data_IF_836697346344
#
_entry.id   IF_836697346344
#
_cell.length_a   1.000
_cell.length_b   1.000
_cell.length_c   1.000
_cell.angle_alpha   90.00
_cell.angle_beta   90.00
_cell.angle_gamma   90.00
#
_symmetry.space_group_name_H-M   'P 1'
#
loop_
_entity.id
_entity.type
_entity.pdbx_description
1 polymer ?
#
# COMPACT_ATOMS: atom_id res chain seq x y z
N UNK A 1 -9.83 -6.20 -13.40
CA UNK A 1 -10.51 -6.11 -11.98
C UNK A 1 -9.04 -4.72 -11.42
N UNK A 2 -10.03 -3.53 -10.86
CA UNK A 2 -9.33 -2.62 -9.87
C UNK A 2 -9.60 -2.80 -9.21
N UNK A 3 -8.91 -2.24 -8.19
CA UNK A 3 -8.35 -1.60 -6.66
C UNK A 3 -7.65 -0.35 -6.39
N UNK A 4 -8.36 0.09 -5.53
CA UNK A 4 -8.09 1.93 -5.07
C UNK A 4 -6.82 1.71 -4.22
N UNK A 5 -5.70 2.10 -4.42
CA UNK A 5 -4.58 2.38 -4.01
C UNK A 5 -4.43 3.60 -2.64
N UNK A 6 -4.66 4.10 -1.45
CA UNK A 6 -4.41 5.00 -0.78
C UNK A 6 -2.55 4.95 -0.66
N UNK A 7 -2.02 5.59 -0.49
CA UNK A 7 -0.38 6.18 -0.14
C UNK A 7 -0.92 7.19 1.19
N UNK A 8 -0.49 7.21 1.85
CA UNK A 8 -0.21 7.63 3.16
C UNK A 8 1.17 8.48 3.51
N UNK A 9 0.84 9.65 4.26
CA UNK A 9 2.60 10.63 4.73
C UNK A 9 3.35 10.92 3.72
N UNK A 10 4.62 9.65 4.25
CA UNK A 10 5.57 10.03 3.53
C UNK A 10 5.72 9.40 1.75
N UNK A 11 5.03 8.39 2.01
CA UNK A 11 4.39 7.24 0.69
C UNK A 11 4.34 8.08 -0.51
N UNK A 12 3.24 9.21 0.21
CA UNK A 12 2.79 9.95 -1.19
C UNK A 12 3.54 10.88 -1.41
N UNK A 13 4.21 11.00 -0.71
CA UNK A 13 5.28 12.71 -1.37
C UNK A 13 6.42 11.66 -2.12
N UNK A 14 6.59 10.58 -1.69
CA UNK A 14 7.78 9.46 -2.77
C UNK A 14 7.43 9.26 -3.93
N UNK A 15 5.90 8.65 -3.90
CA UNK A 15 5.61 8.29 -5.01
C UNK A 15 4.81 9.32 -5.88
N UNK A 16 4.95 10.96 -5.39
CA UNK A 16 3.72 11.61 -6.70
C UNK A 16 2.47 11.53 -6.27
N UNK A 17 1.44 11.12 -5.69
CA UNK A 17 0.07 10.60 -5.26
C UNK A 17 -0.31 9.98 -4.51
N UNK A 18 -1.57 10.04 -4.09
CA UNK A 18 -2.11 9.72 -3.04
C UNK A 18 -3.10 8.69 -3.15
N UNK A 19 -3.32 8.88 -4.70
CA UNK A 19 -4.83 7.89 -4.53
C UNK A 19 -4.38 7.45 -5.98
N UNK A 20 -4.81 6.28 -6.19
CA UNK A 20 -4.78 5.83 -8.02
C UNK A 20 -5.75 4.36 -7.96
N UNK A 21 -6.17 4.50 -8.66
CA UNK A 21 -6.72 2.96 -9.45
C UNK A 21 -6.23 2.27 -10.23
N UNK A 22 -5.53 0.84 -9.47
CA UNK A 22 -4.49 -0.55 -10.41
C UNK A 22 -5.38 -1.27 -10.22
N UNK A 23 -5.04 -1.67 -11.74
CA UNK A 23 -4.93 -3.31 -12.21
C UNK A 23 -4.97 -4.28 -11.58
N UNK A 24 -5.65 -5.27 -10.97
CA UNK A 24 -5.28 -6.50 -10.19
C UNK A 24 -5.94 -7.76 -10.35
N UNK A 25 -5.38 -8.77 -11.01
CA UNK A 25 -5.68 -9.98 -10.95
C UNK A 25 -6.37 -10.78 -9.84
N UNK A 26 -7.32 -12.05 -10.09
CA UNK A 26 -7.70 -12.72 -9.36
C UNK A 26 -6.79 -13.63 -8.65
N UNK A 27 -6.46 -13.28 -7.48
CA UNK A 27 -5.57 -14.01 -6.73
C UNK A 27 -4.56 -13.23 -6.24
N UNK A 28 -4.38 -11.92 -6.39
CA UNK A 28 -3.28 -11.04 -5.97
C UNK A 28 -3.71 -10.81 -5.23
N UNK A 29 -2.74 -10.97 -3.88
CA UNK A 29 -2.16 -10.54 -2.58
C UNK A 29 -1.85 -8.86 -2.26
N UNK A 30 -1.95 -8.47 -1.26
CA UNK A 30 -1.54 -7.10 -0.98
C UNK A 30 0.37 -7.06 -1.01
N UNK A 31 0.75 -8.16 -1.02
CA UNK A 31 2.49 -8.01 -1.43
C UNK A 31 2.15 -8.28 -3.12
N UNK A 32 1.87 -8.59 -3.76
CA UNK A 32 1.60 -8.48 -5.57
C UNK A 32 1.21 -6.90 -5.61
N UNK A 33 0.40 -6.74 -5.45
CA UNK A 33 0.21 -5.56 -5.21
C UNK A 33 1.51 -4.25 -5.12
N UNK A 34 1.83 -4.68 -3.53
CA UNK A 34 3.03 -3.84 -3.16
C UNK A 34 4.16 -3.70 -4.17
N UNK A 35 4.72 -5.04 -4.60
CA UNK A 35 5.85 -5.12 -5.07
C UNK A 35 5.58 -4.40 -6.56
N UNK A 36 4.67 -4.42 -7.26
CA UNK A 36 4.30 -3.86 -8.28
C UNK A 36 4.38 -2.23 -8.32
N UNK A 37 3.64 -1.87 -6.68
CA UNK A 37 4.13 -0.15 -6.90
C UNK A 37 5.55 -0.12 -6.71
N UNK A 38 6.25 -0.74 -5.94
CA UNK A 38 7.40 -0.27 -5.80
C UNK A 38 8.52 -0.66 -6.89
N UNK A 39 8.21 -1.66 -8.32
CA UNK A 39 9.08 -1.50 -9.19
C UNK A 39 8.71 -0.25 -10.30
N UNK A 40 7.41 0.17 -9.65
CA UNK A 40 7.25 2.02 -10.61
C UNK A 40 7.98 2.97 -9.48
N UNK A 41 8.23 2.50 -8.73
CA UNK A 41 8.52 3.72 -7.31
C UNK A 41 9.17 3.36 -6.78
N UNK A 42 10.70 2.82 -6.97
CA UNK A 42 12.14 2.24 -6.14
C UNK A 42 11.75 2.92 -5.38
N UNK A 43 11.48 3.99 -4.95
CA UNK A 43 11.58 5.18 -3.88
C UNK A 43 11.52 4.65 -2.55
N UNK A 44 9.84 3.88 -2.92
CA UNK A 44 9.38 3.02 -1.55
C UNK A 44 10.37 1.99 -1.44
N UNK A 45 11.00 1.36 -1.84
CA UNK A 45 11.25 0.08 -1.38
C UNK A 45 12.11 0.14 0.63
N UNK A 46 13.02 1.32 0.28
CA UNK A 46 13.21 1.18 2.27
C UNK A 46 11.99 1.23 2.88
N UNK A 47 10.94 1.95 2.71
CA UNK A 47 9.57 1.87 3.79
C UNK A 47 9.11 0.27 3.65
N UNK A 48 9.17 -0.71 2.97
CA UNK A 48 8.40 -1.57 3.33
C UNK A 48 8.54 -2.69 3.86
N UNK A 49 10.04 -2.83 4.66
CA UNK A 49 9.66 -3.92 5.98
C UNK A 49 8.86 -3.61 6.85
N UNK A 50 8.23 -2.16 7.03
CA UNK A 50 7.72 -1.18 8.10
C UNK A 50 6.22 -1.14 7.75
N UNK A 51 6.22 -1.42 6.35
CA UNK A 51 4.50 -0.78 6.36
C UNK A 51 3.81 -1.51 6.69
N UNK A 52 2.40 -0.95 6.96
CA UNK A 52 1.14 -1.42 7.78
C UNK A 52 0.36 -1.23 6.31
N UNK A 53 -0.94 -2.14 6.60
CA UNK A 53 -1.40 -2.44 5.53
C UNK A 53 -2.97 -2.45 5.46
N UNK A 54 -3.56 -1.70 4.86
CA UNK A 54 -5.45 -1.66 5.49
C UNK A 54 -6.07 -1.78 4.29
N UNK A 55 -7.48 -2.89 4.48
CA UNK A 55 -8.03 -3.41 3.28
C UNK A 55 -9.48 -3.30 3.19
N UNK A 56 -10.08 -2.18 3.06
CA UNK A 56 -11.71 -1.77 2.89
C UNK A 56 -11.28 -0.99 4.48
N UNK A 57 -10.64 0.08 4.93
CA UNK A 57 -10.36 0.35 6.64
C UNK A 57 -10.58 -0.86 7.55
N UNK A 58 -9.89 -1.55 7.23
CA UNK A 58 -9.13 -2.95 8.08
C UNK A 58 -7.86 -3.26 8.03
N UNK A 59 -7.22 -3.63 9.14
CA UNK A 59 -5.57 -4.18 9.07
C UNK A 59 -5.66 -5.05 8.22
N UNK A 60 -4.72 -5.03 7.60
CA UNK A 60 -4.54 -6.59 6.65
C UNK A 60 -3.24 -6.96 6.48
N UNK A 61 -2.41 -8.47 6.08
CA UNK A 61 -1.76 -8.71 6.16
C UNK A 61 -0.99 -8.72 4.51
N UNK A 62 0.23 -8.76 4.41
CA UNK A 62 0.38 -8.86 3.04
C UNK A 62 0.48 -9.93 1.88
N UNK A 63 -0.18 -11.29 2.90
CA UNK A 63 -0.78 -12.23 2.09
C UNK A 63 -2.31 -12.68 1.88
N UNK A 64 -2.98 -11.39 2.58
CA UNK A 64 -4.85 -11.38 2.07
C UNK A 64 -4.48 -11.12 0.64
N UNK A 65 -5.24 -11.38 0.21
CA UNK A 65 -5.84 -11.62 -0.86
C UNK A 65 -6.56 -10.22 -1.21
N UNK A 66 -6.42 -9.77 -2.54
CA UNK A 66 -7.18 -8.00 -2.65
C UNK A 66 -8.29 -8.06 -3.90
N UNK A 67 -9.85 -8.32 -3.30
CA UNK A 67 -10.62 -8.39 -4.06
C UNK A 67 -11.15 -7.28 -4.25
N UNK A 68 -11.69 -7.56 -6.08
CA UNK A 68 -12.11 -6.53 -7.16
C UNK A 68 -12.95 -5.55 -6.24
N UNK A 69 -12.38 -4.05 -6.56
CA UNK A 69 -12.97 -2.91 -6.05
C UNK A 69 -12.81 -2.58 -4.43
N UNK A 70 -11.63 -3.28 -4.30
CA UNK A 70 -11.53 -3.01 -2.41
C UNK A 70 -10.61 -1.60 -2.63
N UNK A 71 -10.29 -1.33 -1.67
CA UNK A 71 -9.32 0.24 -1.25
C UNK A 71 -8.43 -0.84 -0.54
N UNK A 72 -7.13 -0.46 -1.31
CA UNK A 72 -6.02 -0.94 -0.19
C UNK A 72 -5.28 0.58 0.19
N UNK A 73 -4.99 0.20 1.39
CA UNK A 73 -4.07 1.69 2.02
C UNK A 73 -2.61 1.29 2.07
N UNK A 74 -1.83 1.99 2.30
CA UNK A 74 -0.15 1.95 2.57
C UNK A 74 -0.13 2.35 3.41
N UNK A 75 0.54 2.36 4.65
CA UNK A 75 0.62 3.12 5.75
C UNK A 75 2.09 3.15 5.92
N UNK A 76 2.81 4.08 6.52
CA UNK A 76 4.00 3.78 6.89
C UNK A 76 4.12 3.68 8.30
N UNK A 77 5.44 3.60 9.15
CA UNK A 77 4.78 3.43 10.19
C UNK A 77 5.00 4.75 11.36
N UNK A 78 4.35 4.98 12.24
CA UNK A 78 5.06 6.68 13.22
C UNK A 78 5.74 6.10 13.60
N UNK A 79 7.00 7.48 12.38
CA UNK A 79 8.33 7.31 13.45
C UNK A 79 8.39 8.21 14.13
N UNK A 80 9.71 8.22 15.18
CA UNK A 80 9.29 8.94 16.52
C UNK A 80 8.22 8.96 17.32
N UNK A 81 7.16 8.44 16.85
CA UNK A 81 6.58 8.32 18.28
C UNK A 81 6.09 9.06 19.05
N UNK A 82 5.94 9.46 19.43
CA UNK A 82 5.59 9.91 19.63
C UNK A 82 5.89 10.63 20.60
N UNK A 83 6.20 10.45 20.73
CA UNK A 83 6.13 11.24 21.23
C UNK A 83 5.77 11.17 21.96
N UNK A 84 6.18 10.90 22.53
CA UNK A 84 5.98 11.12 23.23
C UNK A 84 6.40 10.70 23.74
#
# INVERSE_FOLDING_TARGET
>A
MEVTVLLFASLAEKAGWRKRAIEVREGDTIATVRDRLVEEHPQLRPAVPSLLYALNEEYAREWDPVPAGATLAFIPPVSGGCSC
#
